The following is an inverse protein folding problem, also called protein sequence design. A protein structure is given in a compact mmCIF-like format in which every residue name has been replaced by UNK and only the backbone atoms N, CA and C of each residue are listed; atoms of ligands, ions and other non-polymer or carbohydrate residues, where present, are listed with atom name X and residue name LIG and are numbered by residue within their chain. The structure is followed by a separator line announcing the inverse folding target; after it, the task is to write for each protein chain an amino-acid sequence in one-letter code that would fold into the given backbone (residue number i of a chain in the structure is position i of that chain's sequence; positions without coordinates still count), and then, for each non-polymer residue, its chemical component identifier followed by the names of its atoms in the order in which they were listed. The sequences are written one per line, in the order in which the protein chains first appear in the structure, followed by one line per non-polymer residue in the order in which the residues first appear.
data_IF_817171743442
#
_entry.id   IF_817171743442
#
_cell.length_a   1.000
_cell.length_b   1.000
_cell.length_c   1.000
_cell.angle_alpha   90.00
_cell.angle_beta   90.00
_cell.angle_gamma   90.00
#
_symmetry.space_group_name_H-M   'P 1'
#
loop_
_entity.id
_entity.type
_entity.pdbx_description
1 polymer ?
#
# COMPACT_ATOMS: atom_id res chain seq x y z
N UNK A 1 -20.09 14.01 -29.98
CA UNK A 1 -19.61 13.32 -28.74
C UNK A 1 -19.19 11.63 -28.41
N UNK A 2 -19.06 10.85 -29.35
CA UNK A 2 -18.65 9.55 -29.61
C UNK A 2 -17.48 9.79 -29.50
N UNK A 3 -16.25 10.09 -30.92
CA UNK A 3 -14.92 10.59 -31.05
C UNK A 3 -14.74 11.37 -30.00
N UNK A 4 -14.94 12.28 -29.37
CA UNK A 4 -14.33 12.67 -28.16
C UNK A 4 -14.17 11.59 -26.94
N UNK A 5 -14.89 11.28 -26.54
CA UNK A 5 -14.97 9.98 -25.43
C UNK A 5 -14.13 8.97 -25.58
N UNK A 6 -13.96 8.40 -27.18
CA UNK A 6 -13.20 7.33 -27.44
C UNK A 6 -11.43 7.98 -27.75
N UNK A 7 -11.55 9.29 -27.94
CA UNK A 7 -9.82 9.81 -28.02
C UNK A 7 -9.67 9.70 -26.49
N UNK A 8 -10.33 10.41 -25.52
CA UNK A 8 -10.14 10.33 -24.34
C UNK A 8 -9.83 9.13 -23.14
N UNK A 9 -10.66 8.11 -23.84
CA UNK A 9 -10.23 6.68 -23.06
C UNK A 9 -8.95 6.27 -23.71
N UNK A 10 -8.63 6.53 -25.28
CA UNK A 10 -7.52 5.79 -25.69
C UNK A 10 -6.25 6.88 -25.10
N UNK A 11 -6.31 8.05 -24.48
CA UNK A 11 -5.07 8.73 -23.71
C UNK A 11 -5.15 8.66 -22.37
N UNK A 12 -6.29 8.43 -21.88
CA UNK A 12 -6.34 7.69 -20.55
C UNK A 12 -5.74 6.37 -20.53
N UNK A 13 -6.06 5.39 -21.43
CA UNK A 13 -5.53 3.63 -21.16
C UNK A 13 -4.06 4.09 -21.78
N UNK A 14 -3.74 5.15 -22.66
CA UNK A 14 -1.82 4.62 -22.85
C UNK A 14 -1.03 5.98 -21.79
N UNK A 15 -1.87 6.84 -20.88
CA UNK A 15 -1.23 7.36 -19.58
C UNK A 15 -1.13 6.23 -18.26
N UNK A 16 -2.63 4.96 -18.62
CA UNK A 16 -2.21 4.19 -17.28
C UNK A 16 -0.85 3.33 -17.75
N UNK A 17 -0.72 3.10 -18.91
CA UNK A 17 -0.11 2.06 -19.49
C UNK A 17 1.63 2.79 -19.08
N UNK A 18 1.56 4.15 -19.36
CA UNK A 18 3.12 4.67 -19.05
C UNK A 18 3.35 4.42 -17.88
N UNK A 19 2.38 5.02 -17.23
CA UNK A 19 2.55 5.09 -15.68
C UNK A 19 3.02 3.26 -15.19
N UNK A 20 2.31 2.28 -15.27
CA UNK A 20 2.50 1.09 -15.25
C UNK A 20 3.78 0.55 -15.62
N UNK A 21 4.44 1.13 -16.80
CA UNK A 21 5.62 0.89 -17.02
C UNK A 21 6.64 2.02 -15.81
N UNK A 22 6.69 2.85 -15.91
CA UNK A 22 7.40 3.37 -15.06
C UNK A 22 7.49 3.09 -13.76
N UNK A 23 5.99 2.82 -13.14
CA UNK A 23 6.01 1.64 -11.77
C UNK A 23 7.09 0.56 -11.75
N UNK A 24 6.47 0.10 -12.51
CA UNK A 24 7.57 -1.32 -12.89
C UNK A 24 8.88 -1.04 -13.25
N UNK A 25 9.21 -0.08 -14.19
CA UNK A 25 10.78 0.18 -14.33
C UNK A 25 11.43 0.26 -12.52
N UNK A 26 10.41 1.45 -12.06
CA UNK A 26 11.16 2.04 -10.84
C UNK A 26 11.80 0.69 -9.78
N UNK A 27 10.18 -0.02 -9.89
CA UNK A 27 9.96 -0.97 -8.51
C UNK A 27 10.62 -2.52 -8.90
N UNK A 28 10.94 -2.86 -10.05
CA UNK A 28 10.69 -3.85 -10.70
C UNK A 28 11.93 -5.05 -9.79
N UNK A 29 13.33 -4.18 -10.06
CA UNK A 29 14.40 -4.79 -8.91
C UNK A 29 14.05 -5.17 -7.28
N UNK A 30 13.35 -3.73 -7.09
CA UNK A 30 13.38 -4.09 -5.81
C UNK A 30 12.58 -5.90 -5.27
N UNK A 31 11.18 -5.58 -6.43
CA UNK A 31 10.24 -6.18 -6.47
C UNK A 31 10.92 -8.37 -6.69
N UNK A 32 11.67 -8.06 -7.40
CA UNK A 32 12.04 -9.19 -7.79
C UNK A 32 13.08 -9.96 -6.81
N UNK A 33 13.82 -8.78 -5.65
CA UNK A 33 14.69 -8.93 -4.86
C UNK A 33 13.44 -9.82 -3.58
N UNK A 34 12.52 -9.30 -3.75
CA UNK A 34 11.59 -9.44 -2.22
C UNK A 34 10.91 -10.76 -2.48
N UNK A 35 10.46 -10.94 -3.46
CA UNK A 35 9.88 -12.19 -4.37
C UNK A 35 11.22 -13.39 -4.38
N UNK A 36 12.09 -13.42 -4.58
CA UNK A 36 12.90 -14.56 -4.85
C UNK A 36 13.25 -14.56 -3.12
N UNK A 37 13.07 -13.63 -2.46
CA UNK A 37 13.55 -13.77 -0.63
C UNK A 37 12.64 -14.36 -0.43
N UNK A 38 11.39 -14.58 -0.63
CA UNK A 38 10.32 -14.85 -0.39
C UNK A 38 10.15 -15.95 -0.09
N UNK A 39 9.98 -16.69 -1.79
CA UNK A 39 10.72 -17.67 -1.96
C UNK A 39 11.58 -18.74 -1.01
N UNK A 40 12.67 -18.19 -1.08
CA UNK A 40 13.82 -18.81 -0.28
C UNK A 40 12.99 -18.82 1.07
N UNK A 41 12.13 -17.85 1.90
CA UNK A 41 11.85 -17.76 3.54
C UNK A 41 10.74 -18.94 3.17
N UNK A 42 9.74 -18.91 2.31
CA UNK A 42 8.66 -19.93 2.31
C UNK A 42 9.19 -21.32 2.25
N UNK A 43 10.08 -21.79 1.24
CA UNK A 43 10.86 -22.80 1.49
C UNK A 43 11.46 -23.48 2.59
N UNK A 44 12.50 -22.20 3.63
CA UNK A 44 13.08 -22.75 4.44
C UNK A 44 11.69 -22.45 6.06
N UNK A 45 10.54 -21.93 5.78
CA UNK A 45 10.12 -22.42 7.09
C UNK A 45 8.99 -23.37 6.82
N UNK A 46 8.24 -23.92 5.37
CA UNK A 46 7.86 -25.10 5.48
C UNK A 46 8.88 -26.46 5.67
N UNK A 47 9.91 -26.57 5.47
CA UNK A 47 11.10 -27.53 5.64
C UNK A 47 10.98 -27.58 7.21
N UNK A 48 11.55 -26.33 7.66
CA UNK A 48 11.80 -26.27 9.32
C UNK A 48 10.85 -26.29 9.94
N UNK A 49 9.30 -26.67 9.56
CA UNK A 49 8.29 -26.95 10.33
C UNK A 49 8.17 -28.33 10.13
N UNK A 50 8.51 -29.03 9.20
CA UNK A 50 8.14 -30.26 9.37
C UNK A 50 9.50 -30.98 9.85
N UNK A 51 9.08 -31.93 10.97
CA UNK A 51 10.11 -32.19 11.81
C UNK A 51 10.70 -33.44 10.68
N UNK A 52 9.85 -34.54 10.35
CA UNK A 52 10.09 -35.26 9.14
C UNK A 52 11.07 -35.66 8.05
N UNK A 53 10.74 -34.25 7.52
CA UNK A 53 12.48 -33.77 6.49
C UNK A 53 13.49 -33.56 6.94
N UNK A 54 13.21 -32.55 8.03
CA UNK A 54 14.42 -32.48 9.13
C UNK A 54 15.39 -33.76 9.60
N UNK A 55 14.66 -34.63 10.48
CA UNK A 55 15.24 -35.90 10.72
C UNK A 55 15.80 -36.71 9.13
N UNK A 56 15.34 -36.35 8.56
CA UNK A 56 15.35 -37.51 7.39
C UNK A 56 17.28 -36.72 6.52
N UNK A 57 17.85 -36.17 6.89
CA UNK A 57 19.18 -35.53 6.50
C UNK A 57 20.09 -35.68 7.66
N UNK A 58 21.34 -36.57 7.40
CA UNK A 58 22.26 -36.89 8.18
C UNK A 58 23.90 -35.59 8.04
N UNK A 59 23.75 -35.03 7.50
CA UNK A 59 24.44 -33.96 7.08
C UNK A 59 23.67 -32.29 6.39
N UNK A 60 24.19 -31.14 7.34
CA UNK A 60 24.17 -30.17 7.30
C UNK A 60 24.09 -29.58 5.50
N UNK A 61 25.19 -30.18 4.86
CA UNK A 61 25.32 -30.11 3.71
C UNK A 61 24.24 -30.55 2.25
N UNK A 62 23.99 -31.94 2.96
CA UNK A 62 23.04 -32.10 2.04
C UNK A 62 21.58 -31.86 2.17
N UNK A 63 20.93 -31.04 3.58
CA UNK A 63 20.17 -30.30 3.83
C UNK A 63 20.05 -29.19 3.14
N UNK A 64 21.13 -27.98 3.18
CA UNK A 64 20.98 -26.66 2.20
C UNK A 64 21.23 -26.92 0.87
N UNK A 65 21.71 -27.96 0.19
CA UNK A 65 21.51 -28.76 -1.27
C UNK A 65 20.16 -28.87 -1.11
N UNK A 66 19.20 -29.83 -0.21
CA UNK A 66 18.11 -29.95 -0.92
C UNK A 66 17.22 -28.21 -0.74
N UNK A 67 17.31 -27.64 0.61
CA UNK A 67 16.43 -26.42 0.45
C UNK A 67 16.87 -25.48 -0.80
N UNK A 68 18.16 -25.67 -1.01
CA UNK A 68 18.22 -24.74 -2.53
C UNK A 68 17.88 -25.22 -4.06
N UNK A 69 17.84 -26.56 -3.98
CA UNK A 69 17.08 -27.64 -4.68
C UNK A 69 15.30 -26.95 -4.86
N UNK A 70 14.88 -27.14 -3.82
CA UNK A 70 13.44 -26.85 -3.80
C UNK A 70 13.34 -24.81 -3.74
N UNK A 71 14.31 -24.15 -4.00
CA UNK A 71 14.00 -22.73 -4.03
C UNK A 71 14.27 -22.57 -5.08
N UNK A 72 15.33 -22.97 -6.00
CA UNK A 72 15.08 -23.09 -7.28
C UNK A 72 14.28 -23.44 -8.34
N UNK A 73 13.37 -24.86 -7.77
CA UNK A 73 12.25 -25.62 -8.61
C UNK A 73 10.83 -24.26 -8.83
N UNK A 74 10.85 -23.55 -7.53
CA UNK A 74 9.70 -22.64 -7.09
C UNK A 74 10.07 -21.49 -7.83
N UNK A 75 11.45 -20.68 -7.73
CA UNK A 75 11.85 -19.53 -8.73
C UNK A 75 11.32 -20.01 -10.40
N UNK A 76 11.54 -21.13 -10.68
CA UNK A 76 11.41 -21.52 -12.17
C UNK A 76 10.05 -21.19 -12.13
N UNK A 77 9.36 -22.10 -11.58
CA UNK A 77 7.67 -22.07 -11.59
C UNK A 77 7.31 -21.46 -11.63
N UNK A 78 7.42 -20.24 -10.77
CA UNK A 78 7.02 -18.31 -10.70
C UNK A 78 7.74 -17.49 -11.97
N UNK A 79 8.41 -18.35 -12.59
CA UNK A 79 8.75 -17.30 -13.89
C UNK A 79 9.92 -16.11 -13.25
N UNK A 80 10.62 -16.49 -12.16
CA UNK A 80 11.79 -15.43 -11.45
C UNK A 80 13.13 -15.91 -11.99
N UNK A 81 13.01 -16.48 -12.58
CA UNK A 81 14.07 -17.33 -13.45
C UNK A 81 14.42 -16.48 -14.21
N UNK A 82 13.97 -15.56 -15.15
CA UNK A 82 14.11 -14.52 -16.09
C UNK A 82 14.47 -13.01 -14.76
N UNK A 83 15.47 -12.19 -15.98
CA UNK A 83 15.39 -11.03 -15.30
C UNK A 83 13.95 -10.33 -15.18
N UNK A 84 14.09 -9.26 -14.22
CA UNK A 84 12.56 -8.54 -13.99
C UNK A 84 12.48 -8.35 -15.50
N UNK A 85 13.42 -7.15 -15.96
CA UNK A 85 13.14 -6.47 -17.26
C UNK A 85 12.94 -7.08 -18.14
N UNK A 86 12.61 -8.35 -18.40
CA UNK A 86 12.42 -9.04 -19.55
C UNK A 86 11.14 -8.57 -20.22
N UNK A 87 10.83 -8.52 -21.81
CA UNK A 87 9.78 -7.68 -21.76
C UNK A 87 8.53 -9.18 -21.35
N UNK A 88 8.66 -9.99 -21.45
CA UNK A 88 7.45 -11.13 -21.23
C UNK A 88 7.08 -10.80 -19.38
N UNK A 89 8.19 -10.93 -18.60
CA UNK A 89 8.13 -10.87 -17.22
C UNK A 89 6.93 -8.92 -17.09
N UNK A 90 7.31 -7.98 -17.82
CA UNK A 90 7.02 -6.46 -17.51
C UNK A 90 5.35 -7.03 -18.46
N UNK A 91 5.66 -7.20 -19.40
CA UNK A 91 4.05 -7.95 -20.04
C UNK A 91 3.10 -8.67 -19.08
N UNK A 92 3.34 -9.75 -18.35
CA UNK A 92 2.84 -10.25 -17.23
C UNK A 92 1.93 -9.66 -16.56
N UNK A 93 2.89 -8.67 -15.44
CA UNK A 93 3.05 -7.65 -14.15
C UNK A 93 2.07 -6.91 -14.96
N UNK A 94 2.06 -6.36 -15.84
CA UNK A 94 1.08 -5.28 -16.99
C UNK A 94 -0.15 -5.74 -16.90
N UNK A 95 -0.41 -7.03 -17.16
CA UNK A 95 -1.43 -7.84 -17.94
C UNK A 95 -1.94 -8.24 -16.24
N UNK A 96 -1.48 -8.91 -14.85
CA UNK A 96 -2.04 -9.17 -14.20
C UNK A 96 -2.55 -7.77 -12.86
N UNK A 97 -1.66 -6.43 -13.27
CA UNK A 97 -2.27 -5.29 -12.53
C UNK A 97 -3.51 -4.71 -13.21
N UNK A 98 -3.69 -5.28 -14.46
CA UNK A 98 -4.51 -4.66 -15.23
C UNK A 98 -6.05 -5.23 -14.91
N UNK A 99 -5.63 -6.60 -14.55
CA UNK A 99 -7.33 -7.21 -14.52
C UNK A 99 -7.17 -7.55 -12.63
N UNK A 100 -6.57 -6.22 -11.69
CA UNK A 100 -6.92 -6.20 -10.63
C UNK A 100 -6.06 -7.94 -10.57
N UNK A 101 -5.28 -8.31 -10.60
CA UNK A 101 -4.78 -9.46 -10.20
C UNK A 101 -3.46 -9.14 -9.43
N UNK A 102 -3.35 -9.02 -7.85
CA UNK A 102 -1.92 -8.50 -7.40
C UNK A 102 -1.25 -9.84 -6.59
N UNK A 103 -1.81 -10.93 -6.54
CA UNK A 103 -1.03 -11.63 -5.62
C UNK A 103 -1.33 -12.02 -4.44
N UNK A 104 -0.01 -12.78 -4.23
CA UNK A 104 0.04 -12.34 -2.54
C UNK A 104 1.25 -11.67 -1.66
N UNK A 105 1.07 -10.98 -0.63
CA UNK A 105 1.74 -10.72 0.16
C UNK A 105 2.86 -11.41 1.05
N UNK A 106 4.21 -10.97 0.59
CA UNK A 106 5.00 -12.14 1.44
C UNK A 106 5.32 -11.75 3.25
N UNK A 107 4.93 -10.55 3.20
CA UNK A 107 5.22 -9.85 4.82
C UNK A 107 3.82 -9.35 5.87
N UNK A 108 3.12 -8.68 4.31
CA UNK A 108 1.96 -8.65 5.10
C UNK A 108 0.87 -9.40 5.24
N UNK A 109 -0.27 -9.77 6.32
CA UNK A 109 -1.98 -10.44 6.57
C UNK A 109 -2.47 -9.37 6.60
N UNK A 110 -3.95 -9.70 6.33
CA UNK A 110 -4.95 -8.82 6.56
C UNK A 110 -5.07 -9.50 8.07
N UNK A 111 -6.65 -8.35 8.89
CA UNK A 111 -6.66 -9.23 10.25
C UNK A 111 -6.81 -10.23 10.57
N UNK A 112 -7.65 -11.11 9.34
CA UNK A 112 -7.79 -12.01 9.65
C UNK A 112 -6.53 -13.32 8.92
N UNK A 113 -5.55 -12.80 9.15
CA UNK A 113 -4.37 -13.60 8.73
C UNK A 113 -4.81 -14.17 6.75
N UNK A 114 -5.41 -13.35 6.39
CA UNK A 114 -4.91 -13.61 4.61
C UNK A 114 -4.01 -12.93 4.08
N UNK A 115 -3.04 -13.89 2.77
CA UNK A 115 -1.81 -13.54 2.34
C UNK A 115 -2.50 -12.68 1.05
N UNK A 116 -3.65 -13.31 0.31
CA UNK A 116 -4.06 -12.67 -0.62
C UNK A 116 -4.01 -10.84 -0.72
N UNK A 117 -3.39 -10.06 -1.40
CA UNK A 117 -3.15 -8.58 -1.56
C UNK A 117 -4.46 -8.07 -1.85
N UNK A 118 -5.78 -8.53 -2.47
CA UNK A 118 -6.99 -7.88 -2.54
C UNK A 118 -7.93 -8.07 -1.25
N UNK A 119 -7.49 -9.28 -0.37
CA UNK A 119 -8.27 -9.15 0.52
C UNK A 119 -7.68 -8.41 2.07
N UNK A 120 -6.75 -8.06 2.28
CA UNK A 120 -5.38 -7.20 2.75
C UNK A 120 -6.19 -5.58 2.18
N UNK A 121 -6.41 -5.00 1.09
CA UNK A 121 -6.60 -4.10 0.06
C UNK A 121 -8.25 -3.43 0.75
N UNK A 122 -9.16 -4.66 0.76
CA UNK A 122 -10.61 -4.50 0.94
C UNK A 122 -10.64 -4.41 2.05
N UNK A 123 -10.08 -4.54 3.32
CA UNK A 123 -9.95 -4.56 4.78
C UNK A 123 -9.53 -3.73 5.08
N UNK A 124 -9.00 -2.86 4.46
CA UNK A 124 -8.58 -1.27 4.70
C UNK A 124 -9.47 -0.30 4.43
N UNK A 125 -10.08 -0.46 2.77
CA UNK A 125 -10.42 -0.04 1.66
C UNK A 125 -11.91 0.90 2.88
N UNK A 126 -13.02 0.59 3.33
CA UNK A 126 -13.66 1.22 4.05
C UNK A 126 -13.45 1.96 5.36
N UNK A 127 -12.47 1.92 5.80
CA UNK A 127 -11.35 2.75 7.09
C UNK A 127 -11.15 4.08 6.04
N UNK A 128 -10.17 3.71 4.80
CA UNK A 128 -9.63 4.77 4.17
C UNK A 128 -10.85 5.65 3.46
N UNK A 129 -12.46 5.13 2.70
CA UNK A 129 -13.25 6.08 2.35
C UNK A 129 -14.28 6.65 3.73
N UNK A 130 -13.77 6.13 4.63
CA UNK A 130 -14.53 6.89 5.78
C UNK A 130 -14.03 7.92 6.12
N UNK A 131 -12.70 7.69 6.40
CA UNK A 131 -11.76 8.81 6.88
C UNK A 131 -11.70 10.15 5.49
N UNK A 132 -11.69 9.56 4.40
CA UNK A 132 -11.13 10.61 3.24
C UNK A 132 -12.56 11.48 3.10
N UNK A 133 -13.79 10.74 3.19
CA UNK A 133 -15.05 11.20 2.70
C UNK A 133 -15.64 12.03 3.80
N UNK A 134 -15.22 11.35 4.99
CA UNK A 134 -15.94 12.93 6.31
C UNK A 134 -14.77 13.66 6.22
N UNK A 135 -13.64 13.87 6.05
CA UNK A 135 -12.38 14.51 6.29
C UNK A 135 -12.72 15.84 5.19
N UNK A 136 -13.17 15.36 3.90
CA UNK A 136 -13.55 16.31 2.95
C UNK A 136 -14.80 16.81 2.70
N UNK A 137 -16.00 16.17 3.22
CA UNK A 137 -17.16 16.88 3.82
C UNK A 137 -16.56 17.67 4.82
N UNK A 138 -16.27 17.59 5.84
CA UNK A 138 -16.46 18.49 6.88
C UNK A 138 -15.19 20.02 6.69
N UNK A 139 -14.11 19.49 5.54
CA UNK A 139 -13.49 20.50 5.11
C UNK A 139 -14.19 21.56 4.14
N UNK A 140 -14.88 21.00 3.42
CA UNK A 140 -15.63 21.23 2.22
C UNK A 140 -16.66 22.76 3.14
N UNK A 141 -17.27 22.23 3.49
CA UNK A 141 -18.56 22.58 4.87
C UNK A 141 -17.94 23.95 5.36
N UNK A 142 -16.91 23.47 5.94
CA UNK A 142 -16.15 24.55 6.34
C UNK A 142 -15.42 25.58 5.81
N UNK A 143 -15.00 25.45 4.99
CA UNK A 143 -14.10 26.13 4.07
C UNK A 143 -15.32 26.79 2.89
N UNK A 144 -16.27 26.49 2.46
CA UNK A 144 -16.87 26.60 1.77
C UNK A 144 -17.57 28.37 2.75
N UNK A 145 -17.95 28.25 3.93
CA UNK A 145 -18.92 29.20 4.82
C UNK A 145 -17.64 30.59 5.52
N UNK A 146 -16.23 29.62 5.67
CA UNK A 146 -15.69 30.81 6.13
C UNK A 146 -14.98 31.39 4.74
N UNK A 147 -14.55 30.62 3.53
CA UNK A 147 -14.29 31.25 2.45
C UNK A 147 -15.37 32.52 2.16
N UNK A 148 -15.98 31.98 1.80
CA UNK A 148 -17.50 33.19 1.77
C UNK A 148 -17.62 34.17 2.66
N UNK A 149 -17.40 33.84 3.56
CA UNK A 149 -17.14 34.95 4.84
C UNK A 149 -16.52 36.10 4.61
N UNK A 150 -14.98 35.54 4.10
CA UNK A 150 -13.70 36.34 4.15
C UNK A 150 -14.37 37.25 2.63
N UNK A 151 -14.62 36.47 2.21
CA UNK A 151 -14.52 37.08 0.28
C UNK A 151 -15.55 38.47 0.69
N UNK A 152 -16.93 38.27 1.67
CA UNK A 152 -17.76 39.28 1.84
C UNK A 152 -17.50 40.51 2.65
N UNK A 153 -16.62 40.30 3.51
CA UNK A 153 -16.39 41.35 4.22
C UNK A 153 -14.39 41.21 3.83
N UNK A 154 -13.88 42.23 2.74
CA UNK A 154 -12.59 42.32 2.31
C UNK A 154 -11.32 43.20 3.38
N UNK A 155 -11.08 42.78 3.86
CA UNK A 155 -9.97 43.71 5.04
C UNK A 155 -10.80 43.94 6.67
N UNK A 156 -11.62 42.90 6.89
CA UNK A 156 -12.44 42.56 7.76
C UNK A 156 -11.30 41.74 8.66
N UNK A 157 -11.47 41.40 10.12
CA UNK A 157 -10.54 40.75 10.91
C UNK A 157 -11.12 39.11 10.65
N UNK A 158 -12.07 38.68 10.30
CA UNK A 158 -12.39 37.36 9.96
C UNK A 158 -11.36 37.01 8.61
N UNK A 159 -11.70 38.36 8.00
CA UNK A 159 -10.31 38.11 6.03
C UNK A 159 -9.04 37.79 6.80
N UNK A 160 -8.41 39.13 7.66
CA UNK A 160 -7.21 38.64 8.34
C UNK A 160 -6.55 37.75 8.50
N UNK A 161 -7.55 37.19 9.82
CA UNK A 161 -7.51 35.82 10.67
C UNK A 161 -7.31 34.84 9.84
N UNK A 162 -8.05 34.46 8.40
CA UNK A 162 -8.38 32.80 7.81
C UNK A 162 -7.13 33.22 7.13
N UNK A 163 -6.53 34.85 6.19
CA UNK A 163 -5.06 34.85 5.57
C UNK A 163 -4.54 34.42 6.23
N UNK A 164 -3.78 34.78 7.65
CA UNK A 164 -3.07 34.41 8.45
C UNK A 164 -2.34 33.04 8.72
N UNK A 165 -3.97 32.68 8.90
CA UNK A 165 -3.75 31.34 9.43
C UNK A 165 -3.41 30.17 7.84
N UNK A 166 -4.23 30.67 6.77
CA UNK A 166 -3.60 29.83 5.62
C UNK A 166 -1.98 29.98 5.57
N UNK A 167 -1.37 31.30 5.85
CA UNK A 167 -0.33 31.41 5.17
C UNK A 167 0.71 30.58 6.50
N UNK A 168 -0.02 30.91 7.59
CA UNK A 168 0.70 29.89 8.48
C UNK A 168 0.67 27.97 8.47
N UNK A 169 -0.33 27.74 8.12
CA UNK A 169 -0.83 26.26 7.77
C UNK A 169 -0.09 25.99 6.74
N UNK A 170 -0.10 26.82 5.65
CA UNK A 170 0.65 26.13 4.58
C UNK A 170 1.89 26.17 5.09
N UNK A 171 3.23 26.41 5.49
CA UNK A 171 4.31 26.53 5.75
C UNK A 171 4.56 25.04 7.15
N UNK A 172 4.06 25.03 7.56
CA UNK A 172 3.95 23.32 8.37
C UNK A 172 3.55 22.26 7.42
N UNK A 173 4.57 20.98 7.12
CA UNK A 173 4.17 20.29 6.72
C UNK A 173 3.00 18.95 6.98
N UNK A 174 2.22 18.70 6.47
CA UNK A 174 0.47 18.48 7.02
C UNK A 174 1.26 17.11 7.70
N UNK A 175 1.65 16.06 7.20
CA UNK A 175 2.41 15.08 8.30
C UNK A 175 2.81 15.66 10.01
N UNK A 176 3.63 16.72 9.60
CA UNK A 176 4.37 17.13 10.98
C UNK A 176 3.21 17.69 12.07
N UNK A 177 1.63 18.26 11.47
CA UNK A 177 0.68 18.66 12.13
C UNK A 177 -0.25 17.27 12.34
N UNK A 178 -0.10 16.25 11.70
CA UNK A 178 -0.68 15.35 11.67
C UNK A 178 0.10 14.26 13.36
N UNK A 179 0.94 14.61 13.36
CA UNK A 179 2.33 13.94 14.19
C UNK A 179 1.81 14.35 15.80
N UNK A 180 1.12 15.98 15.51
CA UNK A 180 1.74 17.05 16.56
C UNK A 180 0.12 16.73 17.10
N UNK A 181 -1.10 16.24 16.21
CA UNK A 181 -2.39 16.20 16.92
C UNK A 181 -2.34 15.01 17.30
N UNK A 182 -1.44 13.79 16.75
CA UNK A 182 -1.56 12.85 17.66
C UNK A 182 -1.02 12.43 19.21
N UNK A 183 0.46 13.68 19.11
CA UNK A 183 1.12 13.88 20.50
C UNK A 183 0.20 14.49 21.65
N UNK A 184 -0.77 15.26 21.05
CA UNK A 184 -1.54 15.94 21.83
C UNK A 184 -3.11 15.42 22.36
N UNK A 185 -3.19 14.45 21.33
CA UNK A 185 -4.55 13.85 21.65
C UNK A 185 -4.63 12.82 22.22
N UNK A 186 -3.74 11.83 21.79
CA UNK A 186 -3.82 10.31 22.33
C UNK A 186 -2.94 10.68 23.39
N UNK A 187 -1.61 11.46 23.30
CA UNK A 187 -0.94 10.91 24.40
C UNK A 187 -0.79 12.06 25.60
N UNK A 188 -1.07 13.80 25.21
CA UNK A 188 -0.93 14.22 26.21
C UNK A 188 -2.36 14.36 27.13
N UNK A 189 -3.81 14.53 25.83
CA UNK A 189 -5.02 14.74 26.79
C UNK A 189 -5.82 13.28 27.11
N UNK A 190 -4.64 12.02 26.27
CA UNK A 190 -5.71 10.74 26.04
C UNK A 190 -7.12 10.69 25.48
N UNK A 191 -7.48 11.38 24.57
CA UNK A 191 -9.31 11.38 23.98
C UNK A 191 -9.10 10.21 23.03
N UNK A 192 -8.13 10.07 22.53
CA UNK A 192 -8.24 9.05 21.37
C UNK A 192 -7.14 8.19 21.51
N UNK A 193 -7.16 6.95 20.92
CA UNK A 193 -5.99 5.71 21.40
C UNK A 193 -4.93 5.99 20.45
N UNK A 194 -3.67 5.58 20.61
CA UNK A 194 -3.00 6.11 19.86
C UNK A 194 -2.01 5.04 18.45
N UNK A 195 -3.17 3.74 18.77
CA UNK A 195 -3.22 2.93 17.86
C UNK A 195 -4.34 2.63 16.99
N UNK A 196 -4.28 2.08 15.48
CA UNK A 196 -5.97 1.44 15.15
C UNK A 196 -6.54 0.36 16.07
N UNK A 197 -7.49 0.34 16.26
CA UNK A 197 -8.54 -0.69 16.91
C UNK A 197 -8.20 -1.67 15.81
N UNK A 198 -8.08 -2.96 16.13
CA UNK A 198 -7.77 -4.49 15.37
C UNK A 198 -8.87 -4.17 14.84
N UNK A 199 -10.04 -5.14 14.25
CA UNK A 199 -11.51 -5.74 13.69
C UNK A 199 -11.48 -6.74 14.65
N UNK A 200 -10.07 -7.29 15.18
CA UNK A 200 -10.17 -8.50 16.13
C UNK A 200 -9.85 -8.11 17.71
N UNK A 201 -10.55 -8.15 18.85
CA UNK A 201 -9.97 -7.69 20.33
C UNK A 201 -9.03 -8.66 20.39
N UNK A 202 -8.18 -8.24 21.19
CA UNK A 202 -6.33 -8.90 21.27
C UNK A 202 -7.13 -10.23 22.53
N UNK A 203 -7.75 -10.57 22.59
CA UNK A 203 -8.89 -11.64 23.90
C UNK A 203 -9.11 -12.81 22.65
N UNK A 204 -9.06 -12.71 21.30
CA UNK A 204 -10.04 -13.70 20.76
C UNK A 204 -8.53 -14.54 20.21
N UNK A 205 -8.64 -15.78 20.28
CA UNK A 205 -7.70 -16.74 19.76
C UNK A 205 -7.41 -16.73 18.11
#
# INVERSE_FOLDING_TARGET
MKKYIAKRAATMFGVLLITLLITIMLVGSNMDTILKQGVVFQVRSEITENPAIVESFSSVQEFEAFIENQTEQRIKNLGLDEPWYSPQRIGLTMYKIILLDFGHATFLTSDLGSSDVKDIIFEKLPRTILLFTTATILISIVGIFVGALSASKIGSTIDRITSSFAIISSSFPVWWIGMLMIFLFAFTYQIFPARATPDIPASSP
#
